data_IF_998062350581
#
_entry.id   IF_998062350581
#
_cell.length_a   1.000
_cell.length_b   1.000
_cell.length_c   1.000
_cell.angle_alpha   90.00
_cell.angle_beta   90.00
_cell.angle_gamma   90.00
#
_symmetry.space_group_name_H-M   'P 1'
#
loop_
_entity.id
_entity.type
_entity.pdbx_description
1 polymer ?
#
# COMPACT_ATOMS: atom_id res chain seq x y z
N UNK A 1 -23.95 -15.38 -4.29
CA UNK A 1 -23.71 -14.48 -4.02
C UNK A 1 -22.48 -13.90 -4.13
N UNK A 2 -21.72 -13.04 -4.04
CA UNK A 2 -21.09 -12.52 -4.41
C UNK A 2 -20.00 -12.27 -3.39
N UNK A 3 -19.02 -13.17 -3.36
CA UNK A 3 -17.77 -12.47 -2.14
C UNK A 3 -16.76 -11.75 -2.77
N UNK A 4 -16.82 -10.50 -2.33
CA UNK A 4 -15.63 -9.61 -2.66
C UNK A 4 -15.11 -9.80 -1.52
N UNK A 5 -13.38 -10.75 -2.21
CA UNK A 5 -12.47 -10.63 -1.44
C UNK A 5 -11.49 -9.98 -1.34
N UNK A 6 -10.75 -9.28 -0.54
CA UNK A 6 -9.53 -8.92 -0.90
C UNK A 6 -8.41 -9.19 -0.98
N UNK A 7 -7.35 -8.39 -1.34
CA UNK A 7 -6.18 -9.02 -2.70
C UNK A 7 -5.17 -8.41 -1.39
N UNK A 8 -4.64 -9.46 -0.93
CA UNK A 8 -3.67 -9.06 0.12
C UNK A 8 -2.23 -8.73 -0.61
N UNK A 9 -1.64 -7.54 -0.69
CA UNK A 9 -0.26 -7.50 -1.41
C UNK A 9 0.74 -7.60 -0.27
N UNK A 10 1.90 -8.39 0.29
CA UNK A 10 2.72 -8.19 1.17
C UNK A 10 3.79 -7.59 0.63
N UNK A 11 4.41 -6.32 1.75
CA UNK A 11 4.84 -5.87 1.00
C UNK A 11 6.57 -6.56 1.36
N UNK A 12 7.90 -6.91 0.34
CA UNK A 12 9.15 -7.15 1.34
C UNK A 12 9.97 -6.79 1.82
N UNK A 13 10.81 -6.81 2.70
CA UNK A 13 11.46 -6.20 3.58
C UNK A 13 12.38 -4.93 3.40
N UNK A 14 12.30 -4.73 2.02
CA UNK A 14 13.23 -3.84 1.20
C UNK A 14 12.28 -3.34 0.12
N UNK A 15 11.98 -2.25 0.29
CA UNK A 15 10.98 -1.96 -0.71
C UNK A 15 11.80 -0.54 -1.52
N UNK A 16 12.48 -0.71 -2.42
CA UNK A 16 13.56 -0.16 -3.41
C UNK A 16 12.97 0.41 -4.66
N UNK A 17 13.52 0.71 -5.61
CA UNK A 17 13.57 0.99 -6.94
C UNK A 17 13.47 -0.77 -7.48
N UNK A 18 14.20 -1.44 -7.21
CA UNK A 18 14.09 -2.57 -7.46
C UNK A 18 13.05 -3.24 -7.86
N UNK A 19 12.42 -3.51 -6.48
CA UNK A 19 11.17 -4.11 -6.05
C UNK A 19 9.52 -3.33 -6.56
N UNK A 20 10.09 -2.17 -7.12
CA UNK A 20 8.86 -1.39 -7.38
C UNK A 20 7.69 -2.21 -8.73
N UNK A 21 8.16 -2.62 -9.81
CA UNK A 21 7.71 -2.92 -10.73
C UNK A 21 6.87 -4.01 -10.45
N UNK A 22 7.45 -5.47 -9.98
CA UNK A 22 6.71 -6.27 -9.78
C UNK A 22 5.61 -5.70 -8.56
N UNK A 23 5.84 -5.10 -7.58
CA UNK A 23 5.09 -4.83 -6.91
C UNK A 23 3.91 -4.00 -7.30
N UNK A 24 4.20 -2.79 -8.09
CA UNK A 24 3.32 -2.06 -9.01
C UNK A 24 2.27 -2.63 -10.04
N UNK A 25 2.63 -3.74 -10.03
CA UNK A 25 1.66 -4.60 -11.17
C UNK A 25 0.83 -5.70 -10.46
N UNK A 26 1.26 -6.09 -9.11
CA UNK A 26 0.23 -6.40 -8.61
C UNK A 26 -1.30 -5.43 -7.99
N UNK A 27 -0.73 -3.94 -7.43
CA UNK A 27 -1.34 -3.15 -7.28
C UNK A 27 -2.35 -2.82 -8.14
N UNK A 28 -2.02 -2.87 -9.10
CA UNK A 28 -2.63 -2.11 -10.50
C UNK A 28 -3.82 -3.20 -10.64
N UNK A 29 -3.61 -4.39 -10.56
CA UNK A 29 -4.02 -6.03 -10.74
C UNK A 29 -5.05 -5.92 -9.67
N UNK A 30 -4.85 -5.53 -8.42
CA UNK A 30 -5.71 -5.60 -7.48
C UNK A 30 -6.69 -4.53 -7.24
N UNK A 31 -5.54 -3.13 -7.31
CA UNK A 31 -6.81 -2.19 -7.22
C UNK A 31 -8.14 -2.28 -8.37
N UNK A 32 -8.12 -3.07 -9.44
CA UNK A 32 -8.75 -2.97 -10.84
C UNK A 32 -9.65 -4.47 -10.53
N UNK A 33 -9.66 -4.83 -9.40
CA UNK A 33 -10.43 -6.25 -9.26
C UNK A 33 -11.50 -6.12 -7.60
N UNK A 34 -10.93 -5.43 -6.40
CA UNK A 34 -11.82 -5.35 -5.76
C UNK A 34 -10.94 -4.48 -4.53
N UNK A 35 -11.06 -4.45 -3.48
CA UNK A 35 -10.45 -4.04 -2.08
C UNK A 35 -9.34 -5.28 -1.71
N UNK A 36 -8.02 -4.13 -1.14
CA UNK A 36 -6.71 -4.30 -1.37
C UNK A 36 -6.27 -4.08 0.57
N UNK A 37 -5.36 -5.01 0.48
CA UNK A 37 -4.95 -5.12 1.98
C UNK A 37 -3.18 -4.98 1.80
N UNK A 38 -2.71 -3.87 2.33
CA UNK A 38 -1.11 -4.01 1.77
C UNK A 38 -0.95 -4.24 3.38
N UNK A 39 0.05 -5.30 2.97
CA UNK A 39 0.57 -5.90 4.45
C UNK A 39 2.20 -4.78 4.66
N UNK A 40 2.30 -4.55 5.55
CA UNK A 40 4.24 -3.82 6.07
C UNK A 40 4.36 -3.91 7.00
N UNK A 41 4.47 -5.55 7.75
CA UNK A 41 4.72 -6.10 8.62
C UNK A 41 6.39 -6.07 8.84
N UNK A 42 6.47 -6.70 7.39
CA UNK A 42 8.13 -6.91 7.20
C UNK A 42 8.88 -5.98 6.68
N UNK A 43 8.16 -4.71 6.06
CA UNK A 43 9.13 -3.47 5.83
C UNK A 43 10.00 -3.07 6.64
N UNK A 44 11.74 -2.90 6.19
CA UNK A 44 12.39 -2.39 7.25
C UNK A 44 13.17 -0.97 6.27
N UNK A 45 12.50 -0.87 4.76
CA UNK A 45 13.01 0.00 4.21
C UNK A 45 12.22 0.25 3.37
N UNK A 46 12.01 1.21 2.80
CA UNK A 46 11.09 1.78 1.93
C UNK A 46 11.03 3.03 1.35
N UNK A 47 11.22 2.65 -0.17
CA UNK A 47 12.06 4.16 -1.21
C UNK A 47 10.45 5.10 -0.94
N UNK A 48 11.17 6.44 -1.54
CA UNK A 48 10.08 7.11 -1.62
C UNK A 48 8.85 7.25 -2.47
N UNK A 49 9.54 7.01 -3.48
CA UNK A 49 8.67 6.84 -4.69
C UNK A 49 7.65 4.98 -4.51
N UNK A 50 8.18 4.42 -3.93
CA UNK A 50 7.01 3.49 -3.25
C UNK A 50 5.78 3.80 -2.55
N UNK A 51 5.89 4.76 -1.57
CA UNK A 51 5.06 5.67 -0.62
C UNK A 51 3.85 6.12 -1.94
N UNK A 52 4.69 7.03 -2.58
CA UNK A 52 3.46 7.75 -3.78
C UNK A 52 3.40 6.89 -4.57
N UNK A 53 3.55 5.69 -4.87
CA UNK A 53 3.28 4.09 -5.48
C UNK A 53 1.49 4.06 -5.11
N UNK A 54 2.15 3.64 -3.95
CA UNK A 54 0.79 2.92 -2.60
C UNK A 54 -0.15 4.22 -2.43
N UNK A 55 -0.02 5.50 -2.82
CA UNK A 55 -0.93 6.60 -2.04
C UNK A 55 -1.49 6.74 -4.36
N UNK A 56 -0.87 6.31 -4.86
CA UNK A 56 -1.56 6.51 -5.99
C UNK A 56 -1.94 5.13 -6.46
N UNK A 57 -1.93 4.39 -6.17
CA UNK A 57 -3.33 2.77 -5.63
C UNK A 57 -3.90 2.89 -5.18
N UNK A 58 -3.79 3.75 -4.00
CA UNK A 58 -4.96 4.02 -3.14
C UNK A 58 -6.10 4.48 -3.32
N UNK A 59 -5.84 6.13 -4.65
CA UNK A 59 -6.77 6.85 -5.45
C UNK A 59 -7.39 5.72 -6.13
N UNK A 60 -6.63 5.28 -6.85
CA UNK A 60 -7.32 4.54 -7.93
C UNK A 60 -8.41 3.27 -7.40
N UNK A 61 -8.22 2.96 -6.27
CA UNK A 61 -9.35 1.75 -5.61
C UNK A 61 -10.21 3.18 -5.51
N UNK A 62 -9.94 4.12 -4.76
CA UNK A 62 -10.86 4.52 -4.38
C UNK A 62 -12.50 4.94 -5.54
N UNK A 63 -11.27 5.35 -6.78
CA UNK A 63 -12.06 5.71 -7.93
C UNK A 63 -13.05 4.41 -8.25
N UNK A 64 -12.75 3.45 -7.76
CA UNK A 64 -13.12 1.87 -8.18
C UNK A 64 -14.13 1.82 -7.42
N UNK A 65 -14.36 2.28 -5.86
CA UNK A 65 -15.10 2.22 -5.02
C UNK A 65 -14.43 1.11 -4.49
N UNK A 66 -13.60 0.65 -4.35
CA UNK A 66 -12.84 -0.42 -3.35
C UNK A 66 -12.36 0.13 -2.41
N UNK A 67 -12.13 -0.88 -1.05
CA UNK A 67 -11.19 -0.01 -0.39
C UNK A 67 -10.47 -0.50 -0.54
N UNK A 68 -8.85 0.41 0.52
CA UNK A 68 -7.31 -0.16 0.27
C UNK A 68 -7.09 0.50 1.65
N UNK A 69 -6.55 -0.68 2.16
CA UNK A 69 -5.60 -0.30 3.47
C UNK A 69 -4.22 -1.16 3.67
N UNK A 70 -3.62 -0.19 4.46
CA UNK A 70 -1.88 -0.72 4.44
C UNK A 70 -2.08 -1.35 6.13
N UNK A 71 -2.45 -2.49 6.37
CA UNK A 71 -2.85 -2.62 7.78
C UNK A 71 -0.62 -3.51 8.12
N UNK A 72 -0.70 -3.28 9.31
CA UNK A 72 0.37 -3.62 9.88
C UNK A 72 1.31 -3.32 9.58
N UNK A 73 1.49 -1.79 9.23
CA UNK A 73 2.73 -1.11 9.30
C UNK A 73 3.75 -1.23 10.10
N UNK A 74 4.82 -1.50 9.75
CA UNK A 74 6.19 -1.59 10.68
C UNK A 74 6.54 -0.29 11.03
N UNK A 75 7.88 -0.19 11.78
CA UNK A 75 7.94 0.71 12.46
C UNK A 75 8.68 1.70 11.33
N UNK A 76 9.49 1.44 10.74
CA UNK A 76 10.18 1.64 9.72
C UNK A 76 9.44 2.28 8.12
N UNK A 77 8.33 1.86 8.39
CA UNK A 77 7.29 2.22 7.23
C UNK A 77 6.42 3.31 7.77
N UNK A 78 6.65 3.58 9.41
CA UNK A 78 5.24 4.92 9.46
C UNK A 78 6.49 5.85 9.95
N UNK A 79 7.79 5.41 10.23
CA UNK A 79 8.94 6.69 10.16
C UNK A 79 9.03 7.50 9.32
N UNK A 80 8.78 6.54 8.07
CA UNK A 80 9.48 7.21 6.40
C UNK A 80 7.70 7.93 5.87
N UNK A 81 6.65 7.53 6.15
CA UNK A 81 5.49 8.33 6.12
C UNK A 81 5.66 9.44 6.89
N UNK A 82 6.11 9.76 8.24
CA UNK A 82 6.39 11.01 9.05
C UNK A 82 7.31 11.63 8.15
N UNK A 83 8.54 10.97 8.43
CA UNK A 83 9.46 11.80 7.61
C UNK A 83 10.03 12.67 6.28
N UNK A 84 8.30 12.01 5.77
CA UNK A 84 7.92 13.30 4.29
C UNK A 84 6.73 13.69 4.19
N UNK A 85 6.42 13.72 5.72
CA UNK A 85 5.44 14.79 5.46
C UNK A 85 3.94 14.15 5.35
N UNK A 86 3.57 12.57 4.87
CA UNK A 86 2.29 11.95 4.53
C UNK A 86 2.33 11.69 5.21
N UNK A 87 2.03 11.91 6.31
CA UNK A 87 1.19 11.24 7.98
C UNK A 87 -0.59 11.28 7.68
N UNK A 88 -0.98 12.70 7.08
CA UNK A 88 -2.11 12.88 6.84
C UNK A 88 -2.99 11.73 5.61
N UNK A 89 -2.30 12.37 4.48
CA UNK A 89 -2.69 10.91 3.38
C UNK A 89 -2.72 9.65 3.82
N UNK A 90 -1.82 9.14 4.34
CA UNK A 90 -1.38 8.05 4.96
C UNK A 90 -3.18 7.22 5.94
N UNK A 91 -2.95 8.84 7.05
CA UNK A 91 -3.71 8.47 7.78
C UNK A 91 -5.45 7.57 7.86
N UNK A 92 -5.73 8.05 6.53
CA UNK A 92 -6.76 7.47 6.02
C UNK A 92 -6.39 5.84 5.77
N UNK A 93 -5.79 5.37 5.07
CA UNK A 93 -5.25 4.30 4.80
C UNK A 93 -5.01 3.01 5.35
N UNK A 94 -3.92 3.71 6.63
CA UNK A 94 -3.14 2.87 7.54
C UNK A 94 -4.52 2.16 8.68
N UNK A 95 -4.29 1.01 8.66
CA UNK A 95 -4.73 0.13 9.74
C UNK A 95 -3.70 -0.62 10.90
N UNK A 96 -3.80 -0.75 12.20
CA UNK A 96 -3.01 -1.32 13.32
C UNK A 96 -2.26 -0.27 13.54
#
# INVERSE_FOLDING_TARGET
MAQTRSKTVALPAIVDLDALDPIRDELIDAVESGPVKVKGAAVERVATNALFMLMSAAETARRNNFAFAVTEPSEPFRLAVERLGLGSQFAAIMEG
#
